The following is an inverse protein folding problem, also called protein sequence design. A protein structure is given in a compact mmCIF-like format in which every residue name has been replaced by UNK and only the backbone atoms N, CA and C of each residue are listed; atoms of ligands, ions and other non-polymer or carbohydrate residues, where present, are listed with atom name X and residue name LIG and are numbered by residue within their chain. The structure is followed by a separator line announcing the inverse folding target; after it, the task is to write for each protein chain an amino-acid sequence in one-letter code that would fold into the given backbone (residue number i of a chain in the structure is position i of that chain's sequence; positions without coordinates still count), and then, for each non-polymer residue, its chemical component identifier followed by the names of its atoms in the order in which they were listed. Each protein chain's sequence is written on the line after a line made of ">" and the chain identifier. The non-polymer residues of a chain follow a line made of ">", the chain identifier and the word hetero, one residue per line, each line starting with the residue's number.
data_IF_087257859887
#
_entry.id   IF_087257859887
#
_cell.length_a   1.000
_cell.length_b   1.000
_cell.length_c   1.000
_cell.angle_alpha   90.00
_cell.angle_beta   90.00
_cell.angle_gamma   90.00
#
_symmetry.space_group_name_H-M   'P 1'
#
loop_
_entity.id
_entity.type
_entity.pdbx_description
1 polymer ?
2 water ?
#
# COMPACT_ATOMS: atom_id res chain seq x y z
N UNK A 1 -11.50 -17.74 -0.57
CA UNK A 1 -12.00 -16.60 -1.32
C UNK A 1 -10.95 -16.10 -2.30
N UNK A 2 -11.41 -15.59 -3.45
CA UNK A 2 -10.51 -15.09 -4.48
C UNK A 2 -10.29 -13.59 -4.32
N UNK A 3 -9.04 -13.17 -4.52
CA UNK A 3 -8.70 -11.76 -4.57
C UNK A 3 -8.93 -11.25 -5.98
N UNK A 4 -9.86 -10.31 -6.13
CA UNK A 4 -10.22 -9.78 -7.42
C UNK A 4 -9.98 -8.27 -7.46
N UNK A 5 -9.63 -7.77 -8.64
CA UNK A 5 -9.64 -6.33 -8.90
C UNK A 5 -11.07 -5.86 -9.16
N UNK A 6 -11.21 -4.54 -9.36
CA UNK A 6 -12.54 -3.94 -9.46
C UNK A 6 -13.29 -4.43 -10.68
N UNK A 7 -12.58 -4.96 -11.68
CA UNK A 7 -13.29 -5.49 -12.83
C UNK A 7 -13.78 -6.91 -12.60
N UNK A 8 -13.23 -7.60 -11.63
CA UNK A 8 -13.54 -8.99 -11.40
C UNK A 8 -12.47 -9.97 -11.83
N UNK A 9 -11.28 -9.50 -12.22
CA UNK A 9 -10.18 -10.38 -12.59
C UNK A 9 -9.30 -10.66 -11.37
N UNK A 10 -8.87 -11.92 -11.25
CA UNK A 10 -8.02 -12.29 -10.12
C UNK A 10 -6.73 -11.47 -10.15
N UNK A 11 -6.28 -11.05 -8.98
CA UNK A 11 -5.04 -10.27 -8.89
C UNK A 11 -3.86 -11.08 -9.37
N UNK A 12 -2.96 -10.44 -10.13
CA UNK A 12 -1.80 -11.07 -10.73
C UNK A 12 -0.56 -10.86 -9.86
N UNK A 13 0.23 -11.92 -9.73
CA UNK A 13 1.55 -11.82 -9.11
C UNK A 13 2.43 -10.98 -10.04
N UNK A 14 2.88 -9.83 -9.54
CA UNK A 14 3.58 -8.87 -10.37
C UNK A 14 2.70 -7.88 -11.08
N UNK A 15 1.40 -7.92 -10.83
CA UNK A 15 0.52 -6.93 -11.39
C UNK A 15 0.66 -5.58 -10.71
N UNK A 16 0.16 -4.55 -11.38
CA UNK A 16 0.23 -3.18 -10.89
C UNK A 16 -1.18 -2.62 -10.78
N UNK A 17 -1.49 -2.08 -9.61
CA UNK A 17 -2.84 -1.64 -9.29
C UNK A 17 -2.80 -0.34 -8.52
N UNK A 18 -3.83 0.49 -8.71
CA UNK A 18 -4.13 1.54 -7.75
C UNK A 18 -4.87 0.94 -6.57
N UNK A 19 -4.48 1.33 -5.38
CA UNK A 19 -5.12 0.85 -4.15
C UNK A 19 -6.03 1.99 -3.69
N UNK A 20 -7.32 1.80 -3.87
CA UNK A 20 -8.31 2.88 -3.72
C UNK A 20 -9.26 2.52 -2.60
N UNK A 21 -9.88 3.55 -1.97
CA UNK A 21 -10.78 3.27 -0.85
C UNK A 21 -12.09 2.67 -1.32
N UNK A 22 -12.60 1.72 -0.55
CA UNK A 22 -13.92 1.14 -0.84
C UNK A 22 -15.05 2.05 -0.43
N UNK A 23 -14.82 2.93 0.52
CA UNK A 23 -15.85 3.84 1.02
C UNK A 23 -15.51 5.27 0.65
N UNK A 24 -16.56 6.09 0.58
CA UNK A 24 -16.48 7.47 0.15
C UNK A 24 -16.32 8.42 1.33
N UNK A 25 -15.79 9.60 1.04
CA UNK A 25 -15.88 10.72 1.95
C UNK A 25 -14.65 11.00 2.79
N UNK A 26 -13.64 10.15 2.72
CA UNK A 26 -12.48 10.25 3.59
C UNK A 26 -11.21 9.91 2.81
N UNK A 27 -11.01 10.59 1.69
CA UNK A 27 -9.75 10.56 0.99
C UNK A 27 -9.78 9.63 -0.22
N UNK A 28 -8.66 9.69 -0.95
CA UNK A 28 -8.51 8.93 -2.18
C UNK A 28 -7.59 7.73 -2.05
N UNK A 29 -6.90 7.39 -3.13
CA UNK A 29 -6.04 6.22 -3.12
C UNK A 29 -4.71 6.46 -2.43
N UNK A 30 -3.93 5.39 -2.36
CA UNK A 30 -2.69 5.45 -1.59
C UNK A 30 -1.56 6.07 -2.39
N UNK A 31 -0.76 6.89 -1.73
CA UNK A 31 0.33 7.64 -2.37
C UNK A 31 1.41 7.89 -1.31
N UNK A 32 2.30 8.86 -1.58
CA UNK A 32 3.41 9.20 -0.70
C UNK A 32 3.34 10.65 -0.29
N UNK A 33 3.80 10.95 0.94
CA UNK A 33 3.90 12.31 1.42
C UNK A 33 5.13 12.46 2.29
N UNK A 34 5.67 13.69 2.34
CA UNK A 34 6.74 14.01 3.26
C UNK A 34 6.12 14.51 4.57
N UNK A 35 6.60 13.97 5.69
CA UNK A 35 6.00 14.19 7.00
C UNK A 35 7.05 14.78 7.94
N UNK A 36 6.59 15.64 8.83
CA UNK A 36 7.46 16.21 9.85
C UNK A 36 8.60 16.99 9.23
N UNK A 37 9.83 16.62 9.61
CA UNK A 37 11.03 17.27 9.12
C UNK A 37 11.62 16.54 7.92
N UNK A 38 10.96 15.50 7.40
CA UNK A 38 11.51 14.74 6.30
C UNK A 38 11.41 15.53 5.02
N UNK A 39 12.52 15.61 4.27
CA UNK A 39 12.56 16.32 3.01
C UNK A 39 12.12 15.45 1.84
N UNK A 40 12.06 14.13 2.03
CA UNK A 40 11.67 13.18 1.01
C UNK A 40 10.33 12.54 1.37
N UNK A 41 9.44 12.33 0.39
CA UNK A 41 8.12 11.75 0.73
C UNK A 41 8.18 10.24 0.96
N UNK A 42 8.49 9.85 2.19
CA UNK A 42 8.74 8.45 2.53
C UNK A 42 7.57 7.76 3.23
N UNK A 43 6.52 8.51 3.58
CA UNK A 43 5.36 7.92 4.25
C UNK A 43 4.28 7.55 3.24
N UNK A 44 3.73 6.36 3.39
CA UNK A 44 2.55 5.97 2.63
C UNK A 44 1.34 6.62 3.30
N UNK A 45 0.53 7.31 2.49
CA UNK A 45 -0.63 8.03 2.99
C UNK A 45 -1.79 7.81 2.02
N UNK A 46 -2.98 8.15 2.50
CA UNK A 46 -4.13 8.21 1.61
C UNK A 46 -4.18 9.63 1.06
N UNK A 47 -4.38 9.75 -0.25
CA UNK A 47 -4.53 11.06 -0.86
C UNK A 47 -5.66 11.83 -0.19
N UNK A 48 -5.45 13.15 -0.01
CA UNK A 48 -6.45 13.98 0.64
C UNK A 48 -7.74 14.05 -0.20
N UNK A 49 -7.59 14.12 -1.52
CA UNK A 49 -8.74 14.29 -2.40
C UNK A 49 -9.27 12.92 -2.82
N UNK A 50 -10.58 12.76 -2.71
CA UNK A 50 -11.23 11.55 -3.15
C UNK A 50 -11.15 11.35 -4.65
N UNK A 51 -10.85 12.42 -5.40
CA UNK A 51 -10.75 12.34 -6.85
C UNK A 51 -9.48 11.67 -7.33
N UNK A 52 -8.56 11.32 -6.44
CA UNK A 52 -7.23 10.87 -6.83
C UNK A 52 -7.09 9.38 -6.54
N UNK A 53 -6.56 8.63 -7.51
CA UNK A 53 -6.36 7.20 -7.34
C UNK A 53 -5.05 6.88 -6.66
N UNK A 54 -4.17 7.85 -6.48
CA UNK A 54 -2.89 7.60 -5.88
C UNK A 54 -1.87 7.09 -6.89
N UNK A 55 -0.90 6.35 -6.38
CA UNK A 55 0.20 5.85 -7.19
C UNK A 55 0.00 4.38 -7.54
N UNK A 56 0.42 3.99 -8.74
CA UNK A 56 0.37 2.57 -9.08
C UNK A 56 1.27 1.79 -8.13
N UNK A 57 0.77 0.63 -7.69
CA UNK A 57 1.49 -0.25 -6.79
C UNK A 57 1.67 -1.62 -7.42
N UNK A 58 2.92 -2.06 -7.57
CA UNK A 58 3.22 -3.40 -8.02
C UNK A 58 3.26 -4.31 -6.81
N UNK A 59 2.59 -5.46 -6.91
CA UNK A 59 2.42 -6.38 -5.79
C UNK A 59 2.91 -7.75 -6.23
N UNK A 60 3.82 -8.34 -5.45
CA UNK A 60 4.42 -9.61 -5.88
C UNK A 60 4.89 -10.44 -4.70
N UNK A 61 5.08 -11.72 -4.99
CA UNK A 61 5.55 -12.74 -4.05
C UNK A 61 6.54 -13.62 -4.77
N UNK A 62 7.53 -14.18 -4.06
CA UNK A 62 8.62 -14.91 -4.76
C UNK A 62 8.15 -16.13 -5.53
N UNK A 63 7.22 -16.94 -5.01
CA UNK A 63 6.82 -18.14 -5.76
C UNK A 63 6.41 -17.80 -7.20
N UNK A 64 6.76 -18.70 -8.13
CA UNK A 64 6.45 -18.47 -9.54
C UNK A 64 5.05 -18.98 -9.84
N UNK A 65 4.10 -18.32 -9.20
CA UNK A 65 2.67 -18.51 -9.42
C UNK A 65 2.12 -17.25 -10.06
N UNK A 66 1.13 -17.43 -10.94
CA UNK A 66 0.66 -16.33 -11.77
C UNK A 66 -0.30 -15.38 -11.04
N UNK A 67 -1.02 -15.88 -10.03
CA UNK A 67 -2.03 -15.10 -9.34
C UNK A 67 -1.63 -14.96 -7.88
N UNK A 68 -2.36 -14.10 -7.17
CA UNK A 68 -2.18 -13.89 -5.75
C UNK A 68 -3.38 -14.39 -4.97
N UNK A 69 -3.13 -14.85 -3.75
CA UNK A 69 -4.15 -15.30 -2.82
C UNK A 69 -3.88 -14.72 -1.45
N UNK A 70 -4.84 -14.82 -0.53
CA UNK A 70 -4.62 -14.31 0.83
C UNK A 70 -3.53 -15.02 1.60
N UNK A 71 -3.03 -16.16 1.12
CA UNK A 71 -2.02 -16.91 1.83
C UNK A 71 -0.61 -16.41 1.57
N UNK A 72 -0.40 -15.62 0.52
CA UNK A 72 0.94 -15.25 0.10
C UNK A 72 1.40 -13.98 0.80
N UNK A 73 2.68 -13.98 1.18
CA UNK A 73 3.35 -12.79 1.67
C UNK A 73 3.77 -11.92 0.51
N UNK A 74 3.53 -10.62 0.63
CA UNK A 74 3.64 -9.72 -0.50
C UNK A 74 4.64 -8.61 -0.21
N UNK A 75 5.41 -8.27 -1.24
CA UNK A 75 6.04 -6.96 -1.37
C UNK A 75 5.11 -6.05 -2.15
N UNK A 76 5.03 -4.80 -1.73
CA UNK A 76 4.23 -3.77 -2.38
C UNK A 76 5.17 -2.62 -2.72
N UNK A 77 5.23 -2.27 -4.01
CA UNK A 77 6.20 -1.30 -4.51
C UNK A 77 5.48 -0.22 -5.30
N UNK A 78 5.61 1.04 -4.88
CA UNK A 78 5.00 2.11 -5.65
C UNK A 78 5.83 2.38 -6.91
N UNK A 79 5.13 2.69 -8.00
CA UNK A 79 5.76 2.93 -9.30
C UNK A 79 5.27 4.25 -9.86
N UNK A 80 5.70 5.36 -9.26
CA UNK A 80 5.33 6.68 -9.81
C UNK A 80 5.95 6.92 -11.16
N UNK A 81 5.21 7.62 -12.01
CA UNK A 81 5.77 8.05 -13.29
C UNK A 81 6.95 8.99 -13.07
N UNK A 82 6.78 10.00 -12.21
CA UNK A 82 7.78 11.04 -11.99
C UNK A 82 8.18 11.05 -10.52
N UNK A 83 8.98 10.08 -10.08
CA UNK A 83 9.39 10.06 -8.67
C UNK A 83 10.20 11.29 -8.35
N UNK A 84 10.13 11.77 -7.11
CA UNK A 84 10.98 12.89 -6.72
C UNK A 84 12.44 12.48 -6.74
N UNK A 85 13.31 13.47 -6.96
CA UNK A 85 14.73 13.20 -7.11
C UNK A 85 15.29 12.39 -5.95
N UNK A 86 14.80 12.65 -4.73
CA UNK A 86 15.33 11.93 -3.57
C UNK A 86 15.03 10.44 -3.64
N UNK A 87 14.06 10.03 -4.47
CA UNK A 87 13.70 8.63 -4.62
C UNK A 87 14.06 8.06 -5.99
N UNK A 88 14.81 8.79 -6.80
CA UNK A 88 15.05 8.33 -8.17
C UNK A 88 16.12 7.24 -8.27
N UNK A 89 16.97 7.10 -7.25
CA UNK A 89 18.03 6.09 -7.27
C UNK A 89 17.65 4.85 -6.46
N UNK A 90 16.39 4.70 -6.07
CA UNK A 90 16.00 3.56 -5.25
C UNK A 90 15.86 2.27 -6.06
N UNK A 91 15.44 2.37 -7.30
CA UNK A 91 15.12 1.16 -8.08
C UNK A 91 13.78 0.55 -7.72
N UNK A 92 13.48 0.39 -6.42
CA UNK A 92 12.20 -0.14 -5.98
C UNK A 92 11.80 0.67 -4.76
N UNK A 93 10.55 1.12 -4.75
CA UNK A 93 9.99 1.88 -3.64
C UNK A 93 9.07 0.95 -2.84
N UNK A 94 9.70 0.05 -2.08
CA UNK A 94 8.97 -1.00 -1.40
C UNK A 94 8.52 -0.54 -0.02
N UNK A 95 7.32 -0.98 0.35
CA UNK A 95 6.79 -0.62 1.65
C UNK A 95 7.45 -1.44 2.75
N UNK A 96 7.55 -0.81 3.92
CA UNK A 96 7.90 -1.49 5.17
C UNK A 96 7.06 -0.86 6.27
N UNK A 97 7.08 -1.45 7.45
CA UNK A 97 6.50 -0.86 8.65
C UNK A 97 7.64 -0.53 9.62
N UNK A 98 7.68 0.70 10.08
CA UNK A 98 8.63 1.11 11.09
C UNK A 98 8.13 0.62 12.44
N UNK A 99 8.93 -0.20 13.12
CA UNK A 99 8.42 -0.95 14.27
C UNK A 99 7.92 -0.07 15.41
N UNK A 100 8.65 1.02 15.72
CA UNK A 100 8.30 1.83 16.89
C UNK A 100 7.16 2.80 16.63
N UNK A 101 7.03 3.33 15.42
CA UNK A 101 5.95 4.26 15.09
C UNK A 101 4.76 3.58 14.44
N UNK A 102 4.96 2.38 13.89
CA UNK A 102 3.93 1.60 13.22
C UNK A 102 3.47 2.24 11.94
N UNK A 103 4.28 3.14 11.37
CA UNK A 103 3.94 3.79 10.12
C UNK A 103 4.43 2.97 8.93
N UNK A 104 3.64 2.95 7.87
CA UNK A 104 4.06 2.32 6.62
C UNK A 104 4.87 3.34 5.85
N UNK A 105 6.13 2.99 5.52
CA UNK A 105 7.03 3.91 4.85
C UNK A 105 7.77 3.16 3.75
N UNK A 106 8.53 3.92 2.97
CA UNK A 106 9.36 3.34 1.92
C UNK A 106 10.69 2.91 2.52
N UNK A 107 11.07 1.67 2.23
CA UNK A 107 12.30 1.12 2.79
C UNK A 107 13.51 1.54 1.97
N UNK A 108 14.64 1.78 2.61
CA UNK A 108 15.90 1.80 1.87
C UNK A 108 16.04 0.50 1.08
N UNK A 109 16.62 0.61 -0.13
CA UNK A 109 16.67 -0.57 -0.98
C UNK A 109 17.39 -1.74 -0.30
N UNK A 110 18.45 -1.44 0.46
CA UNK A 110 19.17 -2.51 1.15
C UNK A 110 18.33 -3.22 2.20
N UNK A 111 17.24 -2.60 2.67
CA UNK A 111 16.42 -3.22 3.69
C UNK A 111 15.33 -4.12 3.13
N UNK A 112 15.05 -4.06 1.83
CA UNK A 112 13.92 -4.79 1.30
C UNK A 112 14.16 -6.29 1.43
N UNK A 113 13.13 -6.99 1.89
CA UNK A 113 13.23 -8.43 2.07
C UNK A 113 12.70 -9.15 0.83
N UNK A 114 13.20 -10.36 0.61
CA UNK A 114 12.76 -11.14 -0.53
C UNK A 114 11.28 -11.47 -0.40
N UNK A 115 10.88 -11.95 0.78
CA UNK A 115 9.47 -12.06 1.13
C UNK A 115 9.06 -10.81 1.89
N UNK A 116 8.05 -10.12 1.39
CA UNK A 116 7.47 -9.01 2.11
C UNK A 116 6.63 -9.48 3.28
N UNK A 117 6.12 -8.51 4.04
CA UNK A 117 5.36 -8.81 5.25
C UNK A 117 3.89 -8.44 5.13
N UNK A 118 3.42 -8.09 3.96
CA UNK A 118 2.04 -7.68 3.77
C UNK A 118 1.23 -8.84 3.21
N UNK A 119 -0.07 -8.82 3.48
CA UNK A 119 -1.01 -9.70 2.81
C UNK A 119 -2.27 -8.91 2.49
N UNK A 120 -3.04 -9.43 1.54
CA UNK A 120 -4.35 -8.88 1.18
C UNK A 120 -5.42 -9.88 1.62
N UNK A 121 -6.42 -9.40 2.36
CA UNK A 121 -7.51 -10.24 2.85
C UNK A 121 -8.86 -9.69 2.48
N UNK A 122 -9.84 -10.54 2.16
CA UNK A 122 -11.22 -10.07 2.05
C UNK A 122 -11.62 -9.36 3.34
N UNK A 123 -12.42 -8.31 3.18
CA UNK A 123 -12.92 -7.57 4.34
C UNK A 123 -14.31 -7.10 3.96
N UNK A 124 -15.32 -7.64 4.63
CA UNK A 124 -16.70 -7.35 4.27
C UNK A 124 -16.89 -7.57 2.78
N UNK A 125 -17.29 -6.53 2.05
CA UNK A 125 -17.54 -6.68 0.62
C UNK A 125 -16.36 -6.29 -0.24
N UNK A 126 -15.21 -6.03 0.38
CA UNK A 126 -14.05 -5.49 -0.33
C UNK A 126 -12.81 -6.17 0.24
N UNK A 127 -11.73 -5.41 0.47
CA UNK A 127 -10.47 -5.98 0.90
C UNK A 127 -9.86 -5.09 1.97
N UNK A 128 -8.86 -5.64 2.65
CA UNK A 128 -8.02 -4.87 3.55
C UNK A 128 -6.60 -5.37 3.38
N UNK A 129 -5.67 -4.53 3.80
CA UNK A 129 -4.25 -4.87 3.82
C UNK A 129 -3.86 -5.17 5.26
N UNK A 130 -3.01 -6.17 5.43
CA UNK A 130 -2.54 -6.54 6.75
C UNK A 130 -1.02 -6.63 6.72
N UNK A 131 -0.43 -6.51 7.91
CA UNK A 131 1.01 -6.59 8.07
C UNK A 131 1.32 -7.64 9.11
N UNK A 132 2.29 -8.49 8.80
CA UNK A 132 2.61 -9.64 9.66
C UNK A 132 4.04 -9.46 10.15
N UNK A 133 4.17 -9.09 11.42
CA UNK A 133 5.47 -8.82 12.05
C UNK A 133 6.32 -10.08 12.08
N UNK A 140 1.42 -12.59 14.67
CA UNK A 140 0.13 -12.58 14.00
C UNK A 140 -0.03 -11.31 13.17
N UNK A 141 -0.88 -11.38 12.15
CA UNK A 141 -1.05 -10.25 11.26
C UNK A 141 -1.99 -9.22 11.88
N UNK A 142 -1.77 -7.97 11.50
CA UNK A 142 -2.56 -6.86 12.03
C UNK A 142 -2.99 -5.96 10.87
N UNK A 143 -4.20 -5.42 10.99
CA UNK A 143 -4.75 -4.59 9.95
C UNK A 143 -3.97 -3.30 9.76
N UNK A 144 -3.93 -2.81 8.52
CA UNK A 144 -3.48 -1.47 8.22
C UNK A 144 -4.68 -0.54 8.12
N UNK A 145 -4.54 0.65 8.70
CA UNK A 145 -5.60 1.63 8.69
C UNK A 145 -5.01 3.02 8.66
N UNK A 146 -5.83 4.04 8.93
CA UNK A 146 -5.43 5.43 8.74
C UNK A 146 -5.36 6.14 10.10
N UNK A 147 -4.29 6.90 10.31
CA UNK A 147 -4.10 7.76 11.47
C UNK A 147 -3.76 9.17 10.99
N UNK A 148 -4.45 10.18 11.52
CA UNK A 148 -4.24 11.56 11.08
C UNK A 148 -3.15 12.18 11.94
N UNK A 149 -2.20 12.86 11.29
CA UNK A 149 -1.16 13.54 12.02
C UNK A 149 -1.53 15.01 12.23
N UNK A 150 -0.60 15.78 12.82
CA UNK A 150 -0.91 17.15 13.21
C UNK A 150 -1.21 18.05 12.03
N UNK A 151 -0.77 17.68 10.83
CA UNK A 151 -1.00 18.48 9.63
C UNK A 151 -2.04 17.85 8.72
N UNK A 152 -2.87 16.95 9.24
CA UNK A 152 -3.99 16.32 8.56
C UNK A 152 -3.56 15.34 7.47
N UNK A 153 -2.30 14.94 7.43
CA UNK A 153 -1.91 13.84 6.56
C UNK A 153 -2.57 12.54 7.05
N UNK A 154 -3.05 11.74 6.08
CA UNK A 154 -3.75 10.50 6.40
C UNK A 154 -2.75 9.35 6.31
N UNK A 155 -2.03 9.15 7.41
CA UNK A 155 -0.96 8.17 7.42
C UNK A 155 -1.50 6.74 7.39
N UNK A 156 -0.92 5.90 6.53
CA UNK A 156 -1.19 4.47 6.57
C UNK A 156 -0.31 3.85 7.65
N UNK A 157 -0.94 3.18 8.62
CA UNK A 157 -0.27 2.71 9.82
C UNK A 157 -0.86 1.36 10.20
N UNK A 158 -0.16 0.64 11.07
CA UNK A 158 -0.77 -0.53 11.66
C UNK A 158 -1.85 -0.06 12.62
N UNK A 159 -3.06 -0.61 12.49
CA UNK A 159 -4.21 -0.13 13.22
C UNK A 159 -5.18 -1.30 13.37
N UNK A 160 -4.82 -2.26 14.20
CA UNK A 160 -5.56 -3.50 14.25
C UNK A 160 -6.99 -3.24 14.70
N UNK A 161 -7.94 -3.80 13.97
CA UNK A 161 -9.35 -3.62 14.28
C UNK A 161 -10.02 -2.43 13.63
N UNK A 162 -9.29 -1.55 12.94
CA UNK A 162 -9.89 -0.44 12.19
C UNK A 162 -9.24 -0.37 10.81
N UNK A 163 -9.42 -1.39 9.98
CA UNK A 163 -8.76 -1.41 8.68
C UNK A 163 -9.31 -0.35 7.74
N UNK A 164 -8.42 0.12 6.85
CA UNK A 164 -8.85 0.84 5.65
C UNK A 164 -9.37 -0.17 4.65
N UNK A 165 -10.65 -0.07 4.29
CA UNK A 165 -11.22 -0.93 3.27
C UNK A 165 -10.80 -0.42 1.90
N UNK A 166 -10.30 -1.33 1.07
CA UNK A 166 -9.73 -0.98 -0.22
C UNK A 166 -10.29 -1.86 -1.32
N UNK A 167 -10.11 -1.35 -2.55
CA UNK A 167 -10.31 -2.07 -3.79
C UNK A 167 -9.06 -1.88 -4.63
N UNK A 168 -8.93 -2.70 -5.68
CA UNK A 168 -7.75 -2.65 -6.54
C UNK A 168 -8.20 -2.37 -7.96
N UNK A 169 -7.69 -1.29 -8.54
CA UNK A 169 -7.98 -0.93 -9.92
C UNK A 169 -6.75 -1.15 -10.79
N UNK A 170 -6.94 -1.79 -11.94
CA UNK A 170 -5.80 -1.99 -12.83
C UNK A 170 -5.14 -0.65 -13.16
N UNK A 171 -3.81 -0.64 -13.19
CA UNK A 171 -3.13 0.62 -13.50
C UNK A 171 -3.31 1.01 -14.97
N UNK A 172 -3.32 0.03 -15.87
CA UNK A 172 -3.29 0.29 -17.32
C UNK A 172 -2.08 1.13 -17.71
#
# INVERSE_FOLDING_TARGET
>A
KELLDADGDILRNGGTYYIVPAFRGKGGGLTLAKIGDESCPLNVVQAESETKRGLPAMIWTPPRIAILTPAFYLNIEFQPRDPPACLQKYGRLSWKVEGESQEVKIAPASEQHLFGSFKIEPYRDDYKLVYCEGNSDDESCKDLGISIDDENNRLLVVKDGDPLAVRFEKSK
#
